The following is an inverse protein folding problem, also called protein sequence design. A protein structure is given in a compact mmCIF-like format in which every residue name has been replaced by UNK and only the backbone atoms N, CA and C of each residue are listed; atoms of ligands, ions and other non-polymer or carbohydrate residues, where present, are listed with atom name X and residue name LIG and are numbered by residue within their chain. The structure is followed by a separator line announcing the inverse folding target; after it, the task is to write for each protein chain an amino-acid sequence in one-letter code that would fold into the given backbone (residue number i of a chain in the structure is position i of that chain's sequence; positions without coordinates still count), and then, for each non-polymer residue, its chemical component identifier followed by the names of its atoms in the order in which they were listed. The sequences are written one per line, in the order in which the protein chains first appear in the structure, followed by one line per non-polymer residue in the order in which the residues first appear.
data_IF_193395407478
#
_entry.id   IF_193395407478
#
_cell.length_a   1.000
_cell.length_b   1.000
_cell.length_c   1.000
_cell.angle_alpha   90.00
_cell.angle_beta   90.00
_cell.angle_gamma   90.00
#
_symmetry.space_group_name_H-M   'P 1'
#
loop_
_entity.id
_entity.type
_entity.pdbx_description
1 polymer ?
#
# COMPACT_ATOMS: atom_id res chain seq x y z
N UNK A 1 40.10 -68.65 10.64
CA UNK A 1 39.36 -69.85 10.69
C UNK A 1 38.31 -69.87 9.52
N UNK A 2 38.17 -69.26 8.37
CA UNK A 2 36.90 -68.98 7.49
C UNK A 2 37.41 -69.22 5.98
N UNK A 3 38.31 -69.77 5.71
CA UNK A 3 39.12 -70.33 4.53
C UNK A 3 39.08 -71.57 3.83
N UNK A 4 37.78 -72.12 4.55
CA UNK A 4 37.81 -73.86 3.71
C UNK A 4 36.31 -73.70 3.73
N UNK A 5 35.07 -72.96 2.53
CA UNK A 5 33.86 -74.07 2.85
C UNK A 5 33.64 -73.53 1.25
N UNK A 6 33.36 -74.28 0.12
CA UNK A 6 32.78 -74.44 -0.95
C UNK A 6 32.13 -73.27 -1.16
N UNK A 7 32.22 -72.96 -3.00
CA UNK A 7 31.38 -71.80 -3.43
C UNK A 7 29.90 -71.61 -3.06
N UNK A 8 29.04 -73.18 -2.90
CA UNK A 8 27.94 -73.04 -2.72
C UNK A 8 27.46 -72.65 -1.62
N UNK A 9 28.49 -72.88 0.35
CA UNK A 9 28.12 -72.57 0.85
C UNK A 9 28.09 -70.87 1.08
N UNK A 10 29.41 -70.50 0.49
CA UNK A 10 29.29 -69.13 0.53
C UNK A 10 28.13 -68.07 0.41
N UNK A 11 27.41 -68.51 -1.09
CA UNK A 11 26.27 -67.91 -1.34
C UNK A 11 25.03 -68.25 -0.25
N UNK A 12 24.94 -69.51 -0.07
CA UNK A 12 24.00 -69.96 1.22
C UNK A 12 24.05 -68.87 2.43
N UNK A 13 25.52 -68.55 3.08
CA UNK A 13 25.40 -67.84 3.96
C UNK A 13 25.15 -66.09 3.70
N UNK A 14 25.21 -65.93 2.43
CA UNK A 14 25.09 -64.46 2.07
C UNK A 14 23.79 -64.64 1.55
N UNK A 15 22.78 -65.24 1.34
CA UNK A 15 21.52 -65.13 1.28
C UNK A 15 20.76 -65.74 2.70
N UNK A 16 21.39 -65.94 3.63
CA UNK A 16 20.49 -66.06 4.83
C UNK A 16 21.38 -64.55 5.54
N UNK A 17 22.58 -64.06 5.34
CA UNK A 17 22.80 -62.56 6.11
C UNK A 17 21.71 -61.61 5.24
N UNK A 18 22.06 -61.67 3.87
CA UNK A 18 20.90 -60.64 3.50
C UNK A 18 19.52 -60.63 3.81
N UNK A 19 18.76 -61.73 3.86
CA UNK A 19 17.83 -62.08 4.84
C UNK A 19 17.77 -61.62 6.23
N UNK A 20 18.71 -61.95 6.84
CA UNK A 20 18.89 -61.46 8.46
C UNK A 20 18.27 -59.67 8.57
N UNK A 21 19.30 -59.30 7.40
CA UNK A 21 19.51 -57.27 7.47
C UNK A 21 18.08 -57.17 6.73
N UNK A 22 17.50 -57.73 5.87
CA UNK A 22 15.90 -57.07 5.59
C UNK A 22 14.98 -57.19 6.12
N UNK A 23 15.12 -58.86 7.20
CA UNK A 23 13.97 -58.82 8.67
C UNK A 23 14.31 -57.87 9.56
N UNK A 24 15.55 -57.57 9.79
CA UNK A 24 16.05 -56.36 10.81
C UNK A 24 15.85 -54.77 10.01
N UNK A 25 15.51 -54.66 8.71
CA UNK A 25 15.55 -53.45 8.01
C UNK A 25 13.80 -52.98 8.11
N UNK A 26 13.25 -54.52 8.07
CA UNK A 26 11.21 -54.71 7.70
C UNK A 26 11.26 -54.23 9.65
N UNK A 27 11.72 -55.02 10.44
CA UNK A 27 11.53 -54.13 11.81
C UNK A 27 11.44 -52.87 12.23
N UNK A 28 13.08 -52.94 11.42
CA UNK A 28 13.14 -50.94 11.91
C UNK A 28 11.77 -50.13 11.75
N UNK A 29 11.69 -50.52 10.14
CA UNK A 29 10.48 -49.90 9.26
C UNK A 29 9.45 -49.80 10.31
N UNK A 30 8.99 -51.11 10.64
CA UNK A 30 7.20 -51.09 11.32
C UNK A 30 7.91 -50.18 12.78
N UNK A 31 8.94 -50.64 13.67
CA UNK A 31 8.42 -49.74 15.01
C UNK A 31 8.96 -48.52 14.35
N UNK A 32 9.56 -47.42 13.45
CA UNK A 32 10.03 -46.39 13.10
C UNK A 32 8.34 -45.86 12.64
N UNK A 33 7.46 -46.90 12.32
CA UNK A 33 6.37 -46.50 11.85
C UNK A 33 4.95 -46.22 13.22
N UNK A 34 5.42 -46.93 14.17
CA UNK A 34 4.38 -47.45 15.26
C UNK A 34 5.28 -46.23 16.09
N UNK A 35 6.38 -45.71 16.16
CA UNK A 35 6.78 -44.43 16.92
C UNK A 35 6.17 -43.70 16.14
N UNK A 36 6.42 -43.28 14.76
CA UNK A 36 5.88 -42.36 13.83
C UNK A 36 4.09 -42.01 14.32
N UNK A 37 3.82 -43.20 14.42
CA UNK A 37 2.02 -43.24 14.55
C UNK A 37 2.18 -42.69 16.08
N UNK A 38 2.87 -43.08 16.92
CA UNK A 38 2.61 -42.77 18.42
C UNK A 38 2.99 -41.48 18.88
N UNK A 39 3.94 -40.61 18.37
CA UNK A 39 4.28 -39.58 17.78
C UNK A 39 3.40 -38.37 17.36
N UNK A 40 2.71 -39.00 16.02
CA UNK A 40 1.98 -38.64 15.43
C UNK A 40 0.03 -38.67 16.37
N UNK A 41 -0.35 -39.69 17.07
CA UNK A 41 -0.90 -39.69 17.80
C UNK A 41 -0.89 -38.33 19.20
N UNK A 42 0.33 -38.46 19.85
CA UNK A 42 0.80 -38.22 20.94
C UNK A 42 0.52 -36.13 20.38
N UNK A 43 1.42 -35.89 18.84
CA UNK A 43 0.84 -34.28 18.66
C UNK A 43 -0.68 -34.17 17.94
N UNK A 44 -1.19 -35.17 17.67
CA UNK A 44 -2.99 -35.25 17.48
C UNK A 44 -3.63 -35.03 18.56
N UNK A 45 -3.51 -35.90 19.97
CA UNK A 45 -3.67 -35.59 21.69
C UNK A 45 -3.23 -33.87 21.54
N UNK A 46 -2.29 -33.50 21.72
CA UNK A 46 -1.88 -32.41 21.99
C UNK A 46 -2.78 -31.12 20.94
N UNK A 47 -2.85 -31.28 19.43
CA UNK A 47 -3.83 -30.41 18.96
C UNK A 47 -5.29 -30.44 19.40
N UNK A 48 -5.96 -31.47 19.52
CA UNK A 48 -7.22 -31.50 19.37
C UNK A 48 -7.12 -31.26 21.00
N UNK A 49 -6.39 -31.38 22.11
CA UNK A 49 -6.71 -30.67 23.53
C UNK A 49 -5.67 -28.87 23.25
N UNK A 50 -4.57 -28.36 22.06
CA UNK A 50 -4.68 -27.31 21.92
C UNK A 50 -5.50 -26.23 21.63
N UNK A 51 -6.07 -26.69 21.10
CA UNK A 51 -7.19 -25.76 19.86
C UNK A 51 -8.05 -25.16 20.95
N UNK A 52 -8.44 -25.35 22.07
CA UNK A 52 -9.62 -24.95 22.71
C UNK A 52 -8.92 -23.44 23.77
N UNK A 53 -7.37 -23.40 23.94
CA UNK A 53 -6.92 -22.45 24.05
C UNK A 53 -5.51 -21.19 23.36
N UNK A 54 -5.12 -21.92 22.56
CA UNK A 54 -4.15 -21.88 21.52
C UNK A 54 -4.44 -20.24 21.22
N UNK A 55 -5.84 -19.40 20.82
CA UNK A 55 -6.54 -18.35 20.97
C UNK A 55 -6.21 -17.47 21.94
N UNK A 56 -5.92 -17.82 23.34
CA UNK A 56 -5.14 -17.16 24.27
C UNK A 56 -4.13 -16.92 24.77
N UNK A 57 -2.72 -17.36 24.22
CA UNK A 57 -1.76 -17.64 24.13
C UNK A 57 -1.18 -16.54 23.23
N UNK A 58 -0.13 -15.31 23.69
CA UNK A 58 0.53 -14.46 22.81
C UNK A 58 1.00 -14.76 21.70
N UNK A 59 1.02 -14.20 20.56
CA UNK A 59 1.63 -14.65 19.20
C UNK A 59 3.12 -14.89 18.91
N UNK A 60 3.94 -14.12 20.42
CA UNK A 60 5.10 -14.14 20.67
C UNK A 60 5.59 -16.03 20.94
N UNK A 61 4.75 -15.93 22.22
CA UNK A 61 4.70 -17.74 22.71
C UNK A 61 4.17 -18.71 21.87
N UNK A 62 3.16 -18.55 20.53
CA UNK A 62 2.75 -19.23 19.69
C UNK A 62 3.56 -19.85 19.11
N UNK A 63 4.41 -18.72 18.72
CA UNK A 63 5.62 -18.89 17.56
C UNK A 63 7.06 -19.68 18.21
N UNK A 64 6.97 -19.46 19.94
CA UNK A 64 8.24 -20.27 19.89
C UNK A 64 7.52 -21.52 20.02
N UNK A 65 6.31 -22.40 20.78
CA UNK A 65 5.77 -23.06 20.91
C UNK A 65 5.92 -24.17 19.36
N UNK A 66 5.57 -23.46 18.60
CA UNK A 66 5.96 -24.36 17.10
C UNK A 66 7.09 -24.66 16.71
N UNK A 67 7.94 -23.80 16.78
CA UNK A 67 9.40 -23.89 16.90
C UNK A 67 10.09 -24.99 17.84
N UNK A 68 9.84 -24.41 19.07
CA UNK A 68 10.12 -25.69 19.95
C UNK A 68 9.38 -27.04 20.01
N UNK A 69 8.64 -27.38 19.74
CA UNK A 69 7.67 -28.56 19.72
C UNK A 69 7.64 -29.69 18.76
N UNK A 70 7.67 -28.76 17.37
CA UNK A 70 7.48 -28.77 16.20
C UNK A 70 8.52 -29.00 15.58
N UNK A 71 9.20 -28.31 15.12
CA UNK A 71 10.41 -27.90 14.45
C UNK A 71 11.78 -28.86 15.42
N UNK A 72 11.90 -28.37 16.61
CA UNK A 72 13.31 -29.16 16.93
C UNK A 72 13.10 -30.55 16.88
N UNK A 73 12.10 -30.91 17.00
CA UNK A 73 11.84 -32.43 17.27
C UNK A 73 12.59 -32.91 15.91
N UNK A 74 11.81 -32.27 15.03
CA UNK A 74 11.86 -32.53 13.26
C UNK A 74 13.63 -32.30 13.02
N UNK A 75 13.79 -31.46 13.37
CA UNK A 75 15.37 -31.36 13.02
C UNK A 75 16.48 -32.30 14.36
N UNK A 76 16.10 -32.77 15.48
CA UNK A 76 16.79 -33.78 16.15
C UNK A 76 16.49 -35.06 15.77
N UNK A 77 15.51 -35.28 15.03
CA UNK A 77 15.55 -36.82 14.20
C UNK A 77 16.37 -36.87 12.98
N UNK A 78 15.69 -36.19 12.16
CA UNK A 78 17.06 -35.74 10.98
C UNK A 78 18.54 -35.57 11.33
N UNK A 79 19.00 -34.84 12.37
CA UNK A 79 20.21 -34.69 13.06
C UNK A 79 20.71 -36.51 12.83
N UNK A 80 19.89 -37.04 13.86
CA UNK A 80 20.31 -38.30 13.90
C UNK A 80 19.57 -39.58 12.92
N UNK A 81 19.26 -39.09 12.09
CA UNK A 81 18.84 -40.24 10.83
C UNK A 81 20.25 -39.68 9.91
N UNK A 82 20.55 -38.59 9.77
CA UNK A 82 21.73 -37.98 8.35
C UNK A 82 22.69 -38.79 8.77
N UNK A 83 23.24 -38.85 10.30
CA UNK A 83 24.54 -39.59 11.00
C UNK A 83 24.24 -40.65 10.76
N UNK A 84 23.18 -41.33 11.01
CA UNK A 84 22.46 -42.96 10.71
C UNK A 84 22.90 -43.51 9.15
N UNK A 85 22.84 -42.48 8.29
CA UNK A 85 22.40 -43.29 6.65
C UNK A 85 23.85 -42.71 5.73
N UNK A 86 24.68 -41.74 6.69
CA UNK A 86 25.75 -41.76 5.56
C UNK A 86 25.53 -41.31 4.25
N UNK A 87 24.75 -39.91 4.82
CA UNK A 87 24.22 -39.17 3.53
C UNK A 87 25.03 -38.33 3.23
N UNK A 88 25.71 -38.41 1.76
CA UNK A 88 26.79 -37.15 1.45
C UNK A 88 26.30 -35.52 1.26
N UNK A 89 27.20 -35.23 1.72
CA UNK A 89 26.97 -33.62 2.52
C UNK A 89 26.51 -32.76 1.64
N UNK A 90 26.36 -33.19 0.28
CA UNK A 90 25.47 -32.33 -0.97
C UNK A 90 24.18 -32.22 -0.67
N UNK A 91 23.70 -33.66 -0.80
CA UNK A 91 22.07 -34.09 -0.64
C UNK A 91 21.68 -33.25 0.68
N UNK A 92 22.53 -33.31 1.95
CA UNK A 92 22.16 -33.31 2.93
C UNK A 92 21.97 -31.03 3.00
N UNK A 93 22.36 -30.72 2.33
CA UNK A 93 22.47 -29.17 2.26
C UNK A 93 21.07 -28.93 1.17
N UNK A 94 20.80 -29.78 0.30
CA UNK A 94 19.89 -29.51 -0.37
C UNK A 94 18.45 -29.33 0.36
N UNK A 95 18.09 -30.86 1.01
CA UNK A 95 17.12 -31.00 1.90
C UNK A 95 17.29 -29.71 2.93
N UNK A 96 18.51 -29.47 3.74
CA UNK A 96 17.98 -28.04 4.87
C UNK A 96 17.71 -26.83 3.87
N UNK A 97 18.12 -26.42 2.46
CA UNK A 97 17.68 -25.26 2.05
C UNK A 97 16.31 -25.31 1.58
N UNK A 98 15.81 -26.58 1.40
CA UNK A 98 14.46 -27.02 1.04
C UNK A 98 13.58 -26.69 2.06
N UNK A 99 13.85 -27.13 3.28
CA UNK A 99 13.03 -27.07 4.50
C UNK A 99 13.14 -25.39 5.06
N UNK A 100 13.95 -24.57 4.58
CA UNK A 100 14.25 -23.24 4.98
C UNK A 100 13.24 -22.60 4.14
N UNK A 101 13.61 -22.78 2.71
CA UNK A 101 12.42 -22.56 1.78
C UNK A 101 11.19 -22.48 2.01
N UNK A 102 10.72 -23.48 2.71
CA UNK A 102 8.96 -23.76 3.09
C UNK A 102 8.72 -23.28 4.52
N UNK A 103 9.66 -23.10 4.89
CA UNK A 103 9.85 -22.15 6.63
C UNK A 103 9.17 -20.44 5.93
N UNK A 104 9.98 -20.28 4.93
CA UNK A 104 10.48 -18.68 4.79
C UNK A 104 8.73 -18.65 3.77
N UNK A 105 8.11 -19.38 3.02
CA UNK A 105 6.93 -19.66 2.38
C UNK A 105 5.89 -19.72 3.03
N UNK A 106 5.67 -20.14 3.60
CA UNK A 106 5.00 -19.94 4.96
C UNK A 106 4.71 -19.13 5.87
N UNK A 107 5.76 -18.44 6.10
CA UNK A 107 6.18 -16.90 6.40
C UNK A 107 5.42 -15.75 6.00
N UNK A 108 5.86 -16.07 5.00
CA UNK A 108 4.94 -14.96 3.87
C UNK A 108 3.58 -15.18 3.69
N UNK A 109 3.36 -16.48 3.40
CA UNK A 109 1.91 -16.63 3.10
C UNK A 109 0.89 -16.29 4.77
N UNK A 110 1.75 -16.46 6.23
CA UNK A 110 0.92 -16.02 6.63
C UNK A 110 1.07 -14.24 6.87
N UNK A 111 2.26 -13.92 6.60
CA UNK A 111 2.05 -12.80 6.33
C UNK A 111 1.05 -11.63 5.21
N UNK A 112 0.67 -12.40 4.31
CA UNK A 112 -0.21 -11.99 3.44
C UNK A 112 -1.27 -12.43 3.76
N UNK A 113 -1.72 -13.38 4.80
CA UNK A 113 -3.02 -14.10 4.95
C UNK A 113 -3.49 -13.04 5.78
N UNK A 114 -2.69 -12.73 6.89
CA UNK A 114 -2.85 -11.97 7.79
C UNK A 114 -3.35 -10.45 7.72
N UNK A 115 -2.90 -10.11 6.72
CA UNK A 115 -3.00 -8.45 5.82
C UNK A 115 -4.13 -8.49 4.98
N UNK A 116 -4.69 -9.62 4.99
CA UNK A 116 -5.84 -9.79 4.25
C UNK A 116 -6.82 -10.01 5.18
N UNK A 117 -7.03 -10.81 5.93
CA UNK A 117 -7.66 -11.04 7.40
C UNK A 117 -8.25 -9.78 8.34
N UNK A 118 -7.16 -9.25 8.32
CA UNK A 118 -7.17 -7.72 9.14
C UNK A 118 -7.79 -7.09 8.37
N UNK A 119 -7.71 -6.44 7.29
CA UNK A 119 -8.81 -5.85 6.36
C UNK A 119 -9.99 -5.97 6.15
N UNK A 120 -10.31 -7.48 5.83
CA UNK A 120 -12.01 -8.13 6.04
C UNK A 120 -12.44 -8.06 7.72
N UNK A 121 -11.66 -8.30 8.56
CA UNK A 121 -12.14 -8.10 9.87
C UNK A 121 -12.35 -6.77 10.27
N UNK A 122 -11.41 -6.06 9.75
CA UNK A 122 -11.66 -4.44 9.97
C UNK A 122 -13.05 -3.71 9.16
N UNK A 123 -13.53 -4.51 8.28
CA UNK A 123 -14.90 -4.01 7.48
C UNK A 123 -16.17 -4.95 7.96
N UNK A 124 -15.74 -6.02 8.42
CA UNK A 124 -16.57 -6.43 8.82
C UNK A 124 -17.19 -6.60 10.66
N UNK A 125 -15.99 -6.19 11.38
CA UNK A 125 -16.46 -5.23 12.46
C UNK A 125 -17.19 -4.04 12.23
N UNK A 126 -16.81 -2.98 11.87
CA UNK A 126 -17.64 -1.76 11.14
C UNK A 126 -18.93 -2.44 10.30
N UNK A 127 -18.71 -3.36 9.73
CA UNK A 127 -20.10 -3.60 9.42
C UNK A 127 -21.47 -4.15 10.85
N UNK A 128 -20.62 -4.90 11.67
CA UNK A 128 -21.49 -5.10 13.20
C UNK A 128 -21.96 -4.65 14.05
N UNK A 129 -21.15 -3.24 14.04
CA UNK A 129 -21.48 -2.21 15.01
C UNK A 129 -22.56 -1.25 14.50
N UNK A 130 -23.31 -1.61 13.10
CA UNK A 130 -24.28 -0.54 12.25
C UNK A 130 -26.15 -1.27 12.20
N UNK A 131 -26.42 -1.67 13.41
CA UNK A 131 -27.47 -1.72 14.03
C UNK A 131 -28.02 -0.42 14.73
N UNK A 132 -28.31 0.61 14.02
CA UNK A 132 -28.92 1.72 14.16
C UNK A 132 -28.08 2.90 14.90
N UNK A 133 -27.52 4.24 13.42
CA UNK A 133 -27.12 5.29 13.74
C UNK A 133 -26.42 6.08 12.81
N UNK A 134 -26.18 7.29 13.16
CA UNK A 134 -25.89 7.96 11.99
C UNK A 134 -24.45 7.62 11.28
N UNK A 135 -23.39 7.58 9.76
CA UNK A 135 -22.49 6.90 9.97
C UNK A 135 -21.33 7.53 10.64
N UNK A 136 -20.65 7.04 11.17
CA UNK A 136 -19.65 6.88 11.93
C UNK A 136 -18.63 7.71 11.23
N UNK A 137 -17.93 8.46 12.48
CA UNK A 137 -17.05 9.69 11.68
C UNK A 137 -15.42 8.76 11.45
N UNK A 138 -15.10 7.57 11.95
CA UNK A 138 -14.19 6.65 11.29
C UNK A 138 -14.51 6.15 9.87
N UNK A 139 -16.12 5.95 9.94
CA UNK A 139 -16.39 5.04 8.56
C UNK A 139 -16.69 6.55 7.05
N UNK A 140 -16.90 8.09 7.74
CA UNK A 140 -16.96 8.84 7.17
C UNK A 140 -15.34 9.59 6.55
N UNK A 141 -14.46 8.91 7.20
CA UNK A 141 -13.14 9.01 7.22
C UNK A 141 -12.52 8.21 5.57
N UNK A 142 -12.99 6.88 6.17
CA UNK A 142 -12.34 5.74 5.14
C UNK A 142 -13.23 6.07 4.11
N UNK A 143 -14.51 6.55 4.00
CA UNK A 143 -14.78 6.27 2.40
C UNK A 143 -14.39 8.11 1.90
N UNK A 144 -14.35 8.85 2.29
CA UNK A 144 -13.42 10.28 2.35
C UNK A 144 -12.33 9.93 1.21
N UNK A 145 -11.38 9.06 2.19
CA UNK A 145 -9.67 8.73 2.15
C UNK A 145 -9.94 7.48 0.71
N UNK A 146 -10.44 6.60 0.29
CA UNK A 146 -10.96 5.70 -0.04
C UNK A 146 -11.31 6.63 -1.48
N UNK A 147 -12.48 7.69 -1.52
CA UNK A 147 -12.71 8.09 -2.47
C UNK A 147 -11.70 9.34 -2.90
N UNK A 148 -10.55 9.71 -2.25
CA UNK A 148 -9.38 10.70 -2.99
C UNK A 148 -8.78 9.71 -3.58
N UNK A 149 -8.30 8.49 -3.25
CA UNK A 149 -7.70 7.31 -3.72
C UNK A 149 -7.70 7.09 -5.03
N UNK A 150 -9.46 6.55 -5.16
CA UNK A 150 -9.63 6.32 -6.37
C UNK A 150 -9.60 7.70 -7.55
N UNK A 151 -9.88 9.13 -7.25
CA UNK A 151 -9.67 10.10 -7.68
C UNK A 151 -8.37 10.31 -8.32
N UNK A 152 -7.41 10.31 -7.12
CA UNK A 152 -5.71 10.71 -7.47
C UNK A 152 -4.95 9.48 -8.28
N UNK A 153 -5.65 8.12 -8.53
CA UNK A 153 -5.32 7.67 -9.73
C UNK A 153 -5.63 7.63 -11.23
N UNK A 154 -6.87 8.12 -11.66
CA UNK A 154 -7.58 8.46 -12.68
C UNK A 154 -6.98 8.00 -13.90
N UNK A 155 -5.94 9.64 -13.77
CA UNK A 155 -4.85 9.30 -15.11
C UNK A 155 -3.96 8.14 -15.19
N UNK A 156 -4.07 7.76 -14.30
CA UNK A 156 -2.85 6.60 -13.90
C UNK A 156 -1.92 6.65 -13.17
N UNK A 157 -1.42 7.58 -12.77
CA UNK A 157 -0.41 7.71 -11.62
C UNK A 157 -0.70 8.81 -10.38
N UNK A 158 -0.44 9.00 -9.22
CA UNK A 158 -0.60 10.17 -8.38
C UNK A 158 0.86 10.91 -8.97
N UNK A 159 0.11 11.72 -8.85
CA UNK A 159 1.36 13.35 -8.85
C UNK A 159 1.80 13.83 -7.12
N UNK A 160 3.33 14.46 -7.22
CA UNK A 160 3.47 14.88 -5.75
C UNK A 160 2.31 15.97 -5.63
N UNK A 161 1.87 16.94 -6.68
CA UNK A 161 0.92 18.15 -5.50
C UNK A 161 -0.60 17.45 -5.10
N UNK A 162 -0.69 16.03 -5.78
CA UNK A 162 -1.87 15.46 -5.32
C UNK A 162 -1.06 14.88 -3.66
N UNK A 163 -0.41 14.03 -3.51
CA UNK A 163 -0.05 13.82 -2.43
C UNK A 163 0.18 14.94 -1.54
N UNK A 164 0.60 15.20 -2.17
CA UNK A 164 0.96 17.11 -0.80
C UNK A 164 -0.43 17.67 -0.48
N UNK A 165 -1.37 17.73 -1.22
CA UNK A 165 -2.24 18.55 -0.77
C UNK A 165 -3.17 17.38 -0.05
N UNK A 166 -3.33 15.75 0.21
CA UNK A 166 -3.66 15.05 0.95
C UNK A 166 -2.75 15.62 2.08
N UNK A 167 -1.76 15.24 1.92
CA UNK A 167 -0.45 15.33 3.32
C UNK A 167 -1.14 16.83 4.40
N UNK A 168 -1.82 17.95 3.40
CA UNK A 168 -1.70 19.33 3.77
C UNK A 168 -2.88 19.31 4.35
N UNK A 169 -4.19 18.37 4.01
CA UNK A 169 -5.32 18.11 4.30
C UNK A 169 -5.13 17.46 5.69
N UNK A 170 -4.55 16.25 5.62
CA UNK A 170 -4.69 15.07 7.18
C UNK A 170 -3.70 16.54 8.29
N UNK A 171 -3.11 17.26 7.65
CA UNK A 171 -2.28 18.25 9.31
C UNK A 171 -3.23 19.06 9.27
N UNK A 172 -4.16 19.72 8.51
CA UNK A 172 -5.34 20.98 9.02
C UNK A 172 -6.40 20.31 9.77
N UNK A 173 -6.58 19.22 9.33
CA UNK A 173 -7.61 18.22 9.91
C UNK A 173 -6.81 17.59 11.45
N UNK A 174 -5.94 18.24 11.92
CA UNK A 174 -5.36 17.56 13.18
C UNK A 174 -5.39 15.96 13.26
N UNK A 175 -5.14 15.02 11.83
CA UNK A 175 -4.75 13.54 12.21
C UNK A 175 -3.54 13.38 13.54
N UNK A 176 -3.83 12.30 14.22
CA UNK A 176 -3.03 11.77 15.11
C UNK A 176 -2.45 11.02 14.46
N UNK A 177 -1.35 10.09 14.59
CA UNK A 177 -0.77 9.12 13.79
C UNK A 177 -1.07 7.96 13.91
N UNK A 178 -2.42 7.87 14.44
CA UNK A 178 -2.88 6.25 14.25
C UNK A 178 -3.86 6.47 12.82
N UNK A 179 -4.68 7.64 13.39
CA UNK A 179 -5.83 8.07 12.11
C UNK A 179 -5.05 8.38 11.05
N UNK A 180 -3.95 9.17 10.73
CA UNK A 180 -3.06 9.20 9.35
C UNK A 180 -2.94 8.11 9.00
N UNK A 181 -2.37 7.30 9.55
CA UNK A 181 -2.19 5.74 9.16
C UNK A 181 -3.55 5.10 8.51
N UNK A 182 -4.68 5.28 8.94
CA UNK A 182 -5.33 4.36 8.48
C UNK A 182 -6.13 4.74 7.34
N UNK A 183 -6.03 6.20 7.53
CA UNK A 183 -6.58 7.28 5.97
C UNK A 183 -5.69 6.75 4.85
N UNK A 184 -4.26 6.44 5.44
CA UNK A 184 -3.01 6.15 4.41
C UNK A 184 -3.57 4.60 3.61
N UNK A 185 -3.96 4.15 4.39
CA UNK A 185 -4.86 2.64 4.15
C UNK A 185 -5.96 2.72 3.28
N UNK A 186 -6.97 3.13 3.52
CA UNK A 186 -8.13 3.89 2.97
C UNK A 186 -7.82 4.22 1.40
N UNK A 187 -6.87 5.50 1.43
CA UNK A 187 -6.48 5.64 -0.01
C UNK A 187 -6.23 4.76 -1.15
N UNK A 188 -4.92 3.78 -0.26
CA UNK A 188 -4.22 2.98 -1.16
C UNK A 188 -5.58 1.77 -1.65
N UNK A 189 -6.27 1.22 -0.68
CA UNK A 189 -7.51 0.77 -1.00
C UNK A 189 -8.52 1.49 -2.02
N UNK A 190 -8.36 2.70 -2.53
CA UNK A 190 -9.35 3.63 -3.11
C UNK A 190 -8.44 3.56 -4.64
N UNK A 191 -7.27 3.64 -4.48
CA UNK A 191 -6.29 3.58 -5.63
C UNK A 191 -6.51 2.27 -6.66
N UNK A 192 -6.78 1.04 -5.79
CA UNK A 192 -7.00 0.10 -6.43
C UNK A 192 -8.20 -0.33 -6.81
N UNK A 193 -9.49 0.14 -6.62
CA UNK A 193 -10.44 0.04 -6.67
C UNK A 193 -11.53 -0.17 -7.81
N UNK A 194 -11.92 -0.84 -8.38
CA UNK A 194 -12.72 -0.89 -9.81
C UNK A 194 -14.19 -1.25 -9.67
N UNK A 195 -14.72 -0.55 -8.48
CA UNK A 195 -16.26 0.06 -7.76
C UNK A 195 -16.45 1.44 -8.82
N UNK A 196 -17.40 1.66 -9.12
CA UNK A 196 -18.30 2.88 -9.60
C UNK A 196 -17.79 3.68 -8.77
N UNK A 197 -17.11 5.34 -8.92
CA UNK A 197 -17.07 5.94 -8.06
C UNK A 197 -18.41 6.79 -7.48
N UNK A 198 -19.72 6.85 -8.23
CA UNK A 198 -20.78 6.53 -8.04
C UNK A 198 -21.35 6.15 -6.85
N UNK A 199 -21.04 4.56 -6.71
CA UNK A 199 -21.60 3.85 -5.71
C UNK A 199 -20.89 4.27 -4.39
N UNK A 200 -19.60 4.55 -4.53
CA UNK A 200 -18.96 5.17 -3.32
C UNK A 200 -19.09 6.04 -2.88
N UNK A 201 -19.84 7.24 -3.53
CA UNK A 201 -20.50 8.32 -3.10
C UNK A 201 -21.62 8.34 -2.53
N UNK A 202 -22.65 7.18 -3.15
CA UNK A 202 -23.99 6.83 -2.59
C UNK A 202 -24.18 6.58 -0.69
N UNK A 203 -22.33 6.02 -0.96
CA UNK A 203 -22.82 5.69 0.86
C UNK A 203 -22.36 6.88 1.81
N UNK A 204 -21.74 7.87 1.20
CA UNK A 204 -21.45 8.63 2.07
C UNK A 204 -22.34 9.52 1.72
N UNK A 205 -23.27 9.57 0.83
CA UNK A 205 -24.80 10.00 0.76
C UNK A 205 -25.74 10.56 1.43
N UNK A 206 -25.06 9.34 2.84
CA UNK A 206 -25.98 8.93 4.20
C UNK A 206 -26.09 10.60 5.30
N UNK A 207 -24.77 11.09 5.03
CA UNK A 207 -24.12 12.30 5.73
C UNK A 207 -25.09 13.63 6.02
N UNK A 208 -24.45 14.03 7.08
CA UNK A 208 -25.96 15.60 6.47
C UNK A 208 -25.49 16.56 5.73
N UNK A 209 -25.58 17.21 4.88
CA UNK A 209 -25.52 18.33 4.64
C UNK A 209 -23.97 19.25 4.38
N UNK A 210 -23.54 19.44 5.19
CA UNK A 210 -22.50 19.59 5.58
C UNK A 210 -21.50 19.09 5.63
N UNK A 211 -21.48 17.76 5.51
CA UNK A 211 -20.30 16.30 5.71
C UNK A 211 -20.47 16.68 3.93
N UNK A 212 -21.62 16.21 3.35
CA UNK A 212 -21.75 16.43 1.78
C UNK A 212 -20.58 17.69 1.36
N UNK A 213 -20.90 18.68 1.68
CA UNK A 213 -20.44 19.62 0.71
C UNK A 213 -18.71 19.64 1.14
N UNK A 214 -18.61 19.36 2.69
CA UNK A 214 -16.72 19.01 3.00
C UNK A 214 -16.40 18.33 1.80
N UNK A 215 -16.94 16.89 1.96
CA UNK A 215 -16.10 16.32 0.95
C UNK A 215 -16.17 16.52 -0.27
N UNK A 216 -16.91 17.51 -0.85
CA UNK A 216 -16.91 18.00 -2.46
C UNK A 216 -16.00 18.69 -2.36
N UNK A 217 -15.63 19.86 -1.68
CA UNK A 217 -14.21 20.50 -1.38
C UNK A 217 -13.35 20.02 -1.35
N UNK A 218 -12.99 18.74 -0.14
CA UNK A 218 -12.01 18.43 -0.67
C UNK A 218 -11.88 17.06 -1.56
N UNK A 219 -12.67 16.99 -2.43
CA UNK A 219 -12.47 16.67 -3.92
C UNK A 219 -11.89 17.42 -4.70
N UNK A 220 -12.50 18.54 -5.03
CA UNK A 220 -12.15 19.46 -5.77
C UNK A 220 -11.09 19.91 -5.26
N UNK A 221 -10.13 20.27 -4.38
CA UNK A 221 -8.81 20.76 -3.96
C UNK A 221 -7.72 19.30 -4.02
N UNK A 222 -8.56 18.30 -4.30
CA UNK A 222 -7.35 17.22 -4.87
C UNK A 222 -7.00 17.27 -6.54
N UNK A 223 -8.32 17.65 -6.68
CA UNK A 223 -8.13 17.93 -8.72
C UNK A 223 -7.73 18.96 -9.14
N UNK A 224 -7.41 19.97 -8.37
CA UNK A 224 -7.04 21.69 -8.50
C UNK A 224 -5.10 21.49 -7.98
N UNK A 225 -5.01 20.31 -7.38
CA UNK A 225 -3.76 20.53 -6.74
C UNK A 225 -2.61 20.32 -7.57
N UNK A 226 -2.13 20.03 -8.86
CA UNK A 226 -1.76 20.33 -10.14
C UNK A 226 -2.43 21.52 -11.37
N UNK A 227 -3.01 22.36 -10.76
CA UNK A 227 -4.19 22.94 -11.89
C UNK A 227 -5.01 22.66 -13.07
N UNK A 228 -4.66 20.98 -13.18
CA UNK A 228 -5.44 20.67 -14.26
C UNK A 228 -6.10 19.84 -14.26
N UNK A 229 -7.70 19.98 -14.58
CA UNK A 229 -8.92 19.12 -14.30
C UNK A 229 -8.69 18.62 -15.59
N UNK A 230 -8.88 17.13 -15.65
CA UNK A 230 -9.21 15.74 -16.03
C UNK A 230 -10.30 15.33 -16.51
N UNK A 231 -10.60 14.75 -17.77
CA UNK A 231 -12.28 14.36 -18.12
C UNK A 231 -12.73 13.44 -17.09
N UNK A 232 -12.00 12.71 -16.61
CA UNK A 232 -12.05 11.73 -15.59
C UNK A 232 -12.43 12.07 -14.25
N UNK A 233 -12.11 13.10 -13.87
CA UNK A 233 -12.23 13.88 -12.54
C UNK A 233 -13.29 14.66 -12.08
N UNK A 234 -13.65 15.13 -13.67
CA UNK A 234 -14.83 15.81 -13.55
C UNK A 234 -15.80 14.87 -13.77
N UNK A 235 -15.77 14.10 -14.72
CA UNK A 235 -16.85 12.53 -14.33
C UNK A 235 -16.82 12.22 -13.38
N UNK A 236 -15.88 11.89 -11.75
CA UNK A 236 -15.89 11.94 -10.18
C UNK A 236 -16.83 12.86 -10.08
N UNK A 237 -16.29 14.18 -9.76
CA UNK A 237 -16.80 14.98 -9.32
C UNK A 237 -18.44 15.66 -9.48
N UNK A 238 -18.88 15.02 -10.47
CA UNK A 238 -20.58 15.00 -11.10
C UNK A 238 -20.87 13.54 -11.04
N UNK A 239 -20.20 12.63 -10.63
CA UNK A 239 -20.74 11.62 -9.77
C UNK A 239 -21.30 11.40 -8.73
N UNK A 240 -20.21 12.10 -8.14
CA UNK A 240 -20.30 12.68 -6.48
C UNK A 240 -21.73 13.67 -6.09
N UNK A 241 -21.57 15.03 -6.95
CA UNK A 241 -22.82 15.35 -6.77
C UNK A 241 -23.94 15.09 -6.70
N UNK A 242 -24.23 14.31 -8.13
CA UNK A 242 -25.30 13.61 -8.23
C UNK A 242 -25.55 13.01 -7.15
N UNK A 243 -24.70 11.76 -6.84
CA UNK A 243 -25.01 10.93 -5.61
C UNK A 243 -25.32 11.53 -4.35
N UNK A 244 -24.85 12.80 -4.25
CA UNK A 244 -25.34 13.69 -2.97
C UNK A 244 -26.48 14.51 -3.16
N UNK A 245 -27.31 14.42 -4.51
CA UNK A 245 -28.27 15.11 -4.45
C UNK A 245 -28.37 16.77 -4.84
N UNK A 246 -26.91 16.73 -4.91
CA UNK A 246 -26.71 18.75 -4.62
C UNK A 246 -26.83 19.33 -6.54
N UNK A 247 -27.77 20.32 -6.41
CA UNK A 247 -27.85 20.90 -7.39
C UNK A 247 -26.29 20.90 -8.84
N UNK A 248 -26.83 20.71 -9.58
CA UNK A 248 -25.70 21.09 -11.00
C UNK A 248 -25.06 22.07 -11.22
N UNK A 249 -25.63 23.19 -10.37
CA UNK A 249 -25.28 24.36 -11.01
C UNK A 249 -24.25 24.56 -9.56
N UNK A 250 -24.40 24.12 -8.57
CA UNK A 250 -23.19 23.92 -7.40
C UNK A 250 -22.06 23.95 -7.70
N UNK A 251 -21.92 22.30 -8.63
CA UNK A 251 -20.60 22.03 -9.07
C UNK A 251 -19.89 22.93 -10.11
N UNK A 252 -20.50 23.45 -11.11
CA UNK A 252 -20.64 24.13 -12.64
C UNK A 252 -19.94 25.94 -11.83
N UNK A 253 -20.60 26.20 -10.36
CA UNK A 253 -20.00 27.35 -9.89
C UNK A 253 -18.74 27.23 -8.95
N UNK A 254 -18.70 26.03 -8.54
CA UNK A 254 -17.31 25.92 -7.65
C UNK A 254 -16.32 25.49 -8.57
N UNK A 255 -16.23 24.99 -9.64
CA UNK A 255 -15.60 24.18 -10.45
C UNK A 255 -14.84 26.06 -11.26
N UNK A 256 -16.09 26.47 -11.67
CA UNK A 256 -15.11 28.39 -12.19
C UNK A 256 -14.12 28.81 -10.94
N UNK A 257 -15.16 28.67 -10.06
CA UNK A 257 -14.62 29.59 -8.68
C UNK A 257 -13.03 29.20 -8.83
N UNK A 258 -12.36 27.82 -8.88
CA UNK A 258 -11.39 26.96 -8.64
C UNK A 258 -10.63 27.22 -9.81
N UNK A 259 -10.94 27.19 -10.83
CA UNK A 259 -10.10 27.32 -12.18
C UNK A 259 -10.21 28.65 -12.33
N UNK A 260 -10.75 29.61 -11.94
CA UNK A 260 -10.42 31.04 -11.85
C UNK A 260 -8.96 31.46 -11.10
N UNK A 261 -8.83 30.79 -9.45
CA UNK A 261 -8.12 31.03 -8.76
C UNK A 261 -6.85 30.51 -9.19
N UNK A 262 -6.84 29.38 -9.78
CA UNK A 262 -5.97 28.65 -10.09
C UNK A 262 -5.21 29.21 -11.21
N UNK A 263 -5.83 29.58 -12.55
CA UNK A 263 -5.25 30.35 -13.29
C UNK A 263 -4.56 31.90 -13.01
N UNK A 264 -4.98 32.61 -12.07
CA UNK A 264 -4.51 33.69 -11.10
C UNK A 264 -3.19 33.20 -10.20
N UNK A 265 -3.22 32.21 -9.59
CA UNK A 265 -2.13 31.22 -8.53
C UNK A 265 -0.73 31.50 -9.61
N UNK A 266 -1.14 31.44 -10.99
CA UNK A 266 0.09 30.95 -12.23
C UNK A 266 0.59 32.14 -12.02
N UNK A 267 -0.36 33.42 -12.49
CA UNK A 267 0.26 34.96 -12.98
C UNK A 267 1.43 35.61 -11.48
N UNK A 268 0.90 35.18 -10.11
CA UNK A 268 1.75 35.32 -9.00
C UNK A 268 3.29 34.63 -9.01
N UNK A 269 2.67 33.47 -9.40
CA UNK A 269 4.00 32.03 -9.68
C UNK A 269 5.30 32.94 -10.59
N UNK A 270 4.50 33.81 -11.63
CA UNK A 270 5.71 34.03 -12.56
C UNK A 270 6.29 35.31 -12.09
N UNK A 271 5.33 35.93 -11.44
CA UNK A 271 6.29 37.14 -10.83
C UNK A 271 6.98 36.99 -9.10
N UNK A 272 6.97 35.46 -9.38
CA UNK A 272 7.45 34.91 -7.79
C UNK A 272 7.14 35.62 -6.48
N UNK A 273 5.86 36.20 -6.83
CA UNK A 273 4.87 36.66 -5.55
C UNK A 273 3.91 35.51 -4.77
N UNK A 274 3.68 36.06 -3.66
CA UNK A 274 2.57 35.32 -3.27
C UNK A 274 0.99 36.07 -3.42
N UNK A 275 -0.03 35.63 -3.21
CA UNK A 275 -1.12 35.95 -3.14
C UNK A 275 -1.79 37.03 -2.78
N UNK A 276 -1.18 37.06 -1.21
CA UNK A 276 -1.36 38.15 -0.85
C UNK A 276 -0.29 39.15 -0.23
N UNK A 277 0.46 39.05 -1.86
CA UNK A 277 1.84 40.45 -1.74
C UNK A 277 0.77 41.95 -2.00
N UNK A 278 1.50 43.38 -1.33
CA UNK A 278 1.27 44.35 -1.15
C UNK A 278 1.62 45.13 -2.67
N UNK A 279 0.39 46.23 -3.16
CA UNK A 279 0.35 46.55 -3.99
C UNK A 279 1.84 47.13 -4.49
N UNK A 280 2.62 47.75 -3.64
CA UNK A 280 3.76 48.31 -3.72
C UNK A 280 4.83 47.48 -4.15
N UNK A 281 4.74 45.95 -3.51
CA UNK A 281 5.97 44.93 -3.34
C UNK A 281 5.28 44.31 -4.68
N UNK A 282 4.61 44.13 -5.31
CA UNK A 282 3.98 43.49 -6.84
C UNK A 282 4.58 44.43 -7.69
N UNK A 283 4.44 45.95 -7.52
CA UNK A 283 5.32 46.77 -8.21
C UNK A 283 6.52 46.95 -8.59
N UNK A 284 7.03 46.50 -7.80
CA UNK A 284 8.38 46.24 -7.26
C UNK A 284 8.60 45.07 -8.16
N UNK A 285 8.39 44.25 -7.95
CA UNK A 285 8.47 42.82 -8.64
C UNK A 285 8.77 42.60 -9.67
N UNK A 286 7.58 43.11 -10.51
CA UNK A 286 7.38 43.80 -11.67
C UNK A 286 8.74 44.83 -12.59
N UNK A 287 9.08 45.50 -11.73
CA UNK A 287 9.91 46.60 -12.12
C UNK A 287 10.98 45.60 -12.80
N UNK A 288 11.49 45.64 -11.51
CA UNK A 288 12.86 44.46 -11.26
C UNK A 288 12.84 43.23 -12.25
N UNK A 289 11.80 42.14 -12.72
CA UNK A 289 11.72 41.57 -13.84
C UNK A 289 11.68 42.30 -15.16
N UNK A 290 10.74 42.65 -15.21
CA UNK A 290 11.28 43.99 -16.35
C UNK A 290 12.42 44.11 -16.77
N UNK A 291 13.37 44.75 -15.95
CA UNK A 291 14.27 45.52 -16.68
C UNK A 291 15.80 43.90 -16.74
N UNK A 292 14.95 43.11 -15.58
CA UNK A 292 16.01 42.02 -16.27
C UNK A 292 15.70 41.47 -17.66
N UNK A 293 14.82 41.23 -17.92
CA UNK A 293 14.18 40.87 -19.53
C UNK A 293 14.09 41.76 -20.65
N UNK A 294 14.06 42.66 -20.23
CA UNK A 294 14.21 43.64 -21.10
C UNK A 294 14.70 43.70 -22.56
N UNK A 295 14.18 43.63 -23.72
CA UNK A 295 14.60 43.31 -24.57
C UNK A 295 16.05 44.21 -25.32
N UNK A 296 16.10 45.27 -25.18
CA UNK A 296 17.21 46.18 -25.85
C UNK A 296 17.95 45.78 -24.54
N UNK A 297 18.14 45.90 -23.31
CA UNK A 297 19.52 45.15 -21.73
C UNK A 297 19.98 43.93 -22.46
N UNK A 298 19.22 43.43 -23.34
CA UNK A 298 19.90 41.61 -23.55
C UNK A 298 20.27 41.88 -24.99
N UNK A 299 19.78 42.89 -26.28
CA UNK A 299 20.17 43.41 -27.50
C UNK A 299 21.43 44.20 -27.01
N UNK A 300 21.55 44.76 -26.10
CA UNK A 300 22.77 45.39 -26.21
C UNK A 300 24.17 44.60 -25.42
N UNK A 301 24.13 43.42 -25.39
CA UNK A 301 25.15 42.42 -24.88
C UNK A 301 25.22 41.75 -26.11
N UNK A 302 26.11 41.17 -27.48
CA UNK A 302 26.57 40.06 -27.85
C UNK A 302 25.82 38.96 -27.94
N UNK A 303 25.07 38.12 -27.74
CA UNK A 303 24.70 37.21 -27.20
C UNK A 303 23.75 36.82 -28.33
N UNK A 304 23.81 35.01 -28.54
CA UNK A 304 23.34 34.58 -28.90
C UNK A 304 21.80 34.51 -29.63
N UNK A 305 21.19 34.15 -30.73
CA UNK A 305 19.78 34.99 -31.11
C UNK A 305 18.67 33.79 -30.33
N UNK A 306 19.08 32.99 -29.75
CA UNK A 306 17.76 31.83 -28.81
C UNK A 306 17.18 33.23 -27.74
N UNK A 307 18.34 34.07 -27.02
CA UNK A 307 18.72 34.46 -25.78
C UNK A 307 17.97 35.81 -26.30
N UNK A 308 18.19 36.15 -27.51
CA UNK A 308 16.86 37.53 -27.67
C UNK A 308 15.41 37.28 -27.40
N UNK A 309 14.97 35.80 -28.08
CA UNK A 309 13.91 35.14 -28.62
C UNK A 309 13.02 35.12 -26.81
N UNK A 310 13.76 34.39 -26.37
CA UNK A 310 13.85 33.94 -24.54
C UNK A 310 12.93 35.23 -24.19
N UNK A 311 14.10 36.22 -23.95
CA UNK A 311 14.12 37.22 -23.50
C UNK A 311 12.56 38.35 -23.72
N UNK A 312 12.31 38.23 -25.12
CA UNK A 312 10.51 38.70 -25.45
C UNK A 312 9.71 38.05 -24.93
N UNK A 313 10.04 36.93 -25.83
CA UNK A 313 8.31 35.45 -24.62
C UNK A 313 8.41 36.01 -23.29
N UNK A 314 9.72 35.74 -22.58
CA UNK A 314 9.69 36.50 -20.84
C UNK A 314 9.46 37.74 -20.24
N UNK A 315 9.76 38.57 -21.17
CA UNK A 315 9.26 39.80 -20.87
C UNK A 315 7.21 40.22 -21.40
N UNK A 316 6.76 39.44 -22.67
CA UNK A 316 5.52 39.34 -22.38
C UNK A 316 4.75 38.65 -21.22
N UNK A 317 5.44 37.62 -20.95
CA UNK A 317 4.83 36.81 -19.88
C UNK A 317 4.90 37.83 -18.46
N UNK A 318 5.49 38.03 -18.06
CA UNK A 318 6.24 39.02 -16.69
C UNK A 318 4.68 40.29 -17.02
N UNK A 319 4.53 41.06 -18.36
CA UNK A 319 3.71 41.92 -18.54
C UNK A 319 2.27 41.72 -18.79
N UNK A 320 1.90 40.79 -18.93
CA UNK A 320 0.42 39.84 -19.16
C UNK A 320 0.25 39.45 -17.82
N UNK A 321 1.16 38.67 -16.75
CA UNK A 321 1.10 38.60 -15.41
C UNK A 321 0.76 39.81 -14.54
N UNK A 322 1.29 40.73 -14.93
CA UNK A 322 0.98 42.09 -14.10
C UNK A 322 -0.33 42.83 -14.25
N UNK A 323 -0.53 42.82 -15.68
CA UNK A 323 -1.82 42.91 -15.84
C UNK A 323 -3.16 42.51 -15.48
N UNK A 324 -2.89 40.95 -15.69
CA UNK A 324 -4.58 40.46 -15.20
C UNK A 324 -4.39 40.12 -13.68
N UNK A 325 -3.39 40.54 -12.52
CA UNK A 325 -3.30 41.08 -11.18
C UNK A 325 -3.65 41.84 -11.13
N UNK A 326 -3.46 42.75 -12.13
CA UNK A 326 -3.89 44.07 -11.41
C UNK A 326 -5.17 44.70 -11.99
N UNK A 327 -5.25 43.92 -13.15
CA UNK A 327 -7.34 44.26 -13.06
C UNK A 327 -8.51 43.02 -12.43
N UNK A 328 -7.83 42.02 -11.62
CA UNK A 328 -8.39 41.37 -10.21
C UNK A 328 -8.26 42.31 -9.42
N UNK A 329 -7.36 43.17 -9.03
CA UNK A 329 -7.67 43.63 -7.90
C UNK A 329 -8.47 45.10 -7.86
N UNK A 330 -8.56 45.60 -8.66
CA UNK A 330 -9.24 46.62 -9.09
C UNK A 330 -11.12 46.35 -8.86
#
# INVERSE_FOLDING_TARGET
MFMRLSLENRFFVFCIFFLICMQAFFVAIVILYEYALNIFCVLLAGAVCGTVFWHRIPDQIQNLLVFNLVFWPIILVYGIFADVLEIDDEISGYVILSVQCVVLCFGIFKYIYKKEIQEKEYLKNETRNQSSQALSEDKKQAILFFMLGKMAKADGQVSKDEIDAVEAFMTRADFDQDTRKKAIVFFNAGKTTTRPFYEIATEFAQCDIDDLHAILEWLLELVFADGVLHAIEEQYLNDAATAFGLSPNILTQALKEKERLSEVRKYYAILGCDLYVSDDELKRRYRELSKQYHPDRIFSKDLPPYLHKFSKEKFQEIQNAYEVITEQRK
#
